data_IF_937064763088
#
_entry.id   IF_937064763088
#
_cell.length_a   1.000
_cell.length_b   1.000
_cell.length_c   1.000
_cell.angle_alpha   90.00
_cell.angle_beta   90.00
_cell.angle_gamma   90.00
#
_symmetry.space_group_name_H-M   'P 1'
#
loop_
_entity.id
_entity.type
_entity.pdbx_description
1 polymer ?
#
# COMPACT_ATOMS: atom_id res chain seq x y z
N UNK A 1 -12.01 -26.53 2.90
CA UNK A 1 -10.80 -25.40 2.75
C UNK A 1 -11.16 -24.53 1.51
N UNK A 2 -11.43 -23.00 2.27
CA UNK A 2 -12.04 -21.84 1.10
C UNK A 2 -10.32 -21.59 1.17
N UNK A 3 -9.85 -21.44 0.03
CA UNK A 3 -7.84 -20.50 -0.31
C UNK A 3 -8.79 -19.54 -1.30
N UNK A 4 -8.19 -18.54 -1.42
CA UNK A 4 -8.09 -17.72 -2.86
C UNK A 4 -6.70 -17.12 -2.83
N UNK A 5 -6.04 -17.05 -4.30
CA UNK A 5 -4.62 -16.74 -4.34
C UNK A 5 -4.56 -15.35 -4.07
N UNK A 6 -3.17 -15.28 -3.35
CA UNK A 6 -2.38 -14.05 -3.18
C UNK A 6 -2.65 -12.56 -3.18
N UNK A 7 -2.22 -12.82 -4.73
CA UNK A 7 -2.75 -11.74 -5.59
C UNK A 7 -4.29 -11.01 -5.98
N UNK A 8 -5.05 -11.55 -4.98
CA UNK A 8 -6.28 -10.95 -5.22
C UNK A 8 -5.97 -9.33 -4.28
N UNK A 9 -5.62 -9.33 -3.47
CA UNK A 9 -5.17 -8.51 -2.47
C UNK A 9 -4.36 -7.23 -2.98
N UNK A 10 -3.08 -8.22 -3.52
CA UNK A 10 -2.37 -6.97 -4.81
C UNK A 10 -3.20 -5.90 -5.76
N UNK A 11 -4.00 -6.52 -5.86
CA UNK A 11 -4.89 -6.00 -7.25
C UNK A 11 -5.33 -4.26 -6.32
N UNK A 12 -6.38 -5.15 -4.84
CA UNK A 12 -6.85 -3.78 -3.95
C UNK A 12 -5.93 -2.71 -3.64
N UNK A 13 -4.91 -3.64 -3.62
CA UNK A 13 -3.59 -2.34 -2.98
C UNK A 13 -3.05 -1.89 -4.08
N UNK A 14 -2.88 -2.13 -5.19
CA UNK A 14 -2.88 -1.17 -6.17
C UNK A 14 -3.52 -0.01 -6.38
N UNK A 15 -4.72 -0.57 -6.45
CA UNK A 15 -5.67 0.86 -6.12
C UNK A 15 -5.74 1.93 -5.46
N UNK A 16 -5.34 1.23 -4.45
CA UNK A 16 -5.27 2.24 -2.98
C UNK A 16 -4.06 3.00 -3.56
N UNK A 17 -2.72 2.47 -3.79
CA UNK A 17 -1.42 2.96 -4.16
C UNK A 17 -1.67 3.87 -5.29
N UNK A 18 -2.80 3.94 -6.19
CA UNK A 18 -2.94 5.02 -7.54
C UNK A 18 -3.64 6.25 -6.83
N UNK A 19 -4.37 5.41 -5.96
CA UNK A 19 -5.25 6.62 -5.24
C UNK A 19 -4.41 7.83 -4.34
N UNK A 20 -3.26 6.95 -3.73
CA UNK A 20 -2.44 7.65 -2.80
C UNK A 20 -1.89 8.47 -3.66
N UNK A 21 -0.94 8.21 -4.77
CA UNK A 21 -0.08 8.45 -6.07
C UNK A 21 -0.96 10.17 -6.35
N UNK A 22 -2.26 9.97 -6.60
CA UNK A 22 -3.13 11.02 -7.33
C UNK A 22 -3.46 12.09 -6.23
N UNK A 23 -3.39 11.42 -5.01
CA UNK A 23 -3.28 12.52 -4.19
C UNK A 23 -2.50 13.44 -3.92
N UNK A 24 -1.02 12.60 -3.55
CA UNK A 24 0.40 13.15 -3.61
C UNK A 24 0.45 14.19 -4.73
N UNK A 25 0.28 13.51 -5.69
CA UNK A 25 0.46 15.06 -6.90
C UNK A 25 -0.21 16.37 -6.63
N UNK A 26 -1.64 15.99 -6.29
CA UNK A 26 -2.58 17.15 -6.40
C UNK A 26 -2.33 17.74 -4.87
N UNK A 27 -1.47 17.50 -3.76
CA UNK A 27 -1.21 18.18 -3.01
C UNK A 27 0.26 19.37 -3.23
N UNK A 28 0.94 18.51 -4.40
CA UNK A 28 1.93 19.56 -5.09
C UNK A 28 1.65 20.19 -5.66
N UNK A 29 0.81 19.87 -6.61
CA UNK A 29 -0.06 21.03 -7.60
C UNK A 29 -0.42 22.46 -6.37
N UNK A 30 -1.20 21.92 -5.47
CA UNK A 30 -1.96 22.87 -4.52
C UNK A 30 -0.59 23.85 -3.92
N UNK A 31 0.46 22.85 -3.45
CA UNK A 31 1.80 24.10 -2.81
C UNK A 31 2.17 25.28 -3.92
N UNK A 32 2.39 24.80 -5.15
CA UNK A 32 2.82 25.41 -5.93
C UNK A 32 2.01 26.16 -6.58
N UNK A 33 0.61 25.99 -6.71
CA UNK A 33 -0.08 27.01 -7.28
C UNK A 33 -0.89 28.40 -6.32
N UNK A 34 -0.31 27.62 -4.75
CA UNK A 34 -0.64 28.97 -3.89
C UNK A 34 0.72 29.87 -3.35
N UNK A 35 1.32 29.32 -4.10
CA UNK A 35 2.94 30.50 -3.97
C UNK A 35 3.31 30.70 -2.30
N UNK A 36 2.70 29.69 -1.54
CA UNK A 36 2.81 29.72 -0.01
C UNK A 36 4.41 29.47 -0.25
N UNK A 37 5.88 29.90 -0.37
CA UNK A 37 6.65 30.03 -0.61
C UNK A 37 7.49 30.20 0.95
N UNK A 38 6.38 29.98 2.03
CA UNK A 38 7.10 30.00 3.57
C UNK A 38 8.19 28.97 3.70
N UNK A 39 8.95 28.93 4.54
CA UNK A 39 9.90 28.08 5.18
C UNK A 39 9.01 27.02 5.68
N UNK A 40 8.04 27.53 6.35
CA UNK A 40 7.50 26.12 7.07
C UNK A 40 6.32 25.34 5.74
N UNK A 41 6.35 26.27 5.00
CA UNK A 41 5.28 25.26 3.99
C UNK A 41 6.59 24.15 2.86
N UNK A 42 7.91 24.69 2.63
CA UNK A 42 8.85 24.44 2.72
C UNK A 42 9.09 23.17 2.60
N UNK A 43 9.41 22.93 3.98
CA UNK A 43 9.89 22.07 5.28
C UNK A 43 8.57 21.39 4.95
N UNK A 44 7.58 21.54 4.97
CA UNK A 44 6.11 20.22 4.99
C UNK A 44 6.15 19.52 3.93
N UNK A 45 6.38 20.28 2.71
CA UNK A 45 6.26 19.89 1.56
C UNK A 45 7.07 18.78 1.02
N UNK A 46 8.59 19.20 1.51
CA UNK A 46 9.62 18.38 1.26
C UNK A 46 9.52 16.95 2.10
N UNK A 47 9.12 16.88 3.30
CA UNK A 47 9.25 15.72 4.43
C UNK A 47 7.98 14.79 3.46
N UNK A 48 6.71 15.57 3.51
CA UNK A 48 5.99 15.07 2.55
C UNK A 48 6.07 14.27 1.18
N UNK A 49 6.94 15.15 0.41
CA UNK A 49 7.63 14.43 -0.60
C UNK A 49 8.68 12.85 -0.18
N UNK A 50 9.24 13.19 0.68
CA UNK A 50 10.30 12.43 0.76
C UNK A 50 9.90 11.21 1.63
N UNK A 51 8.80 11.37 2.40
CA UNK A 51 7.64 10.09 2.85
C UNK A 51 7.62 9.62 1.74
N UNK A 52 6.51 10.13 0.78
CA UNK A 52 6.02 9.49 -0.24
C UNK A 52 6.94 8.62 -1.32
N UNK A 53 8.10 8.98 -1.63
CA UNK A 53 8.92 8.67 -2.39
C UNK A 53 9.46 7.03 -1.33
N UNK A 54 9.64 7.14 0.07
CA UNK A 54 9.87 6.43 1.02
C UNK A 54 9.11 5.42 0.64
N UNK A 55 7.34 5.52 0.84
CA UNK A 55 6.65 4.50 0.82
C UNK A 55 6.40 3.80 -0.77
N UNK A 56 6.67 4.99 -1.54
CA UNK A 56 6.57 3.90 -2.61
C UNK A 56 7.94 3.16 -2.87
N UNK A 57 9.25 3.36 -2.41
CA UNK A 57 10.40 2.61 -2.64
C UNK A 57 9.95 1.07 -1.63
N UNK A 58 9.98 1.84 -0.67
CA UNK A 58 9.49 0.02 0.61
C UNK A 58 8.46 -0.75 -0.15
N UNK A 59 7.08 -0.41 -0.19
CA UNK A 59 6.11 -1.18 -0.58
C UNK A 59 7.22 -2.05 -2.12
N UNK A 60 7.79 -1.31 -2.97
CA UNK A 60 7.97 -1.97 -4.03
C UNK A 60 9.14 -3.31 -3.41
N UNK A 61 9.76 -2.80 -2.83
CA UNK A 61 10.92 -3.83 -1.79
C UNK A 61 9.53 -4.80 -1.30
N UNK A 62 8.87 -4.75 -0.81
CA UNK A 62 8.29 -5.71 0.13
C UNK A 62 7.57 -6.82 -0.82
N UNK A 63 6.73 -5.77 -2.05
CA UNK A 63 5.90 -6.61 -3.18
C UNK A 63 6.72 -7.48 -4.01
N UNK A 64 7.79 -6.89 -4.54
CA UNK A 64 8.76 -7.53 -5.33
C UNK A 64 9.28 -9.25 -5.13
N UNK A 65 9.37 -9.45 -3.53
CA UNK A 65 9.98 -10.32 -2.80
C UNK A 65 8.23 -11.38 -2.74
N UNK A 66 7.43 -11.04 -2.48
CA UNK A 66 6.37 -11.88 -2.42
C UNK A 66 5.80 -13.21 -3.66
N UNK A 67 5.69 -14.16 -2.71
CA UNK A 67 5.11 -15.26 -3.62
C UNK A 67 3.37 -14.97 -4.30
N UNK A 68 3.21 -14.30 -4.85
CA UNK A 68 1.69 -13.80 -5.44
C UNK A 68 0.74 -15.43 -6.05
N UNK A 69 1.40 -16.21 -6.57
CA UNK A 69 1.57 -17.38 -6.02
C UNK A 69 0.49 -18.09 -5.05
N UNK A 70 1.24 -17.85 -4.29
CA UNK A 70 0.52 -18.55 -2.32
C UNK A 70 -0.94 -18.19 -2.68
N UNK A 71 -1.70 -19.52 -2.16
CA UNK A 71 -2.69 -19.67 -1.84
C UNK A 71 -2.93 -19.26 0.02
N UNK A 72 -4.05 -17.99 -0.07
CA UNK A 72 -4.47 -17.74 1.42
C UNK A 72 -5.40 -18.55 1.46
N UNK A 73 -5.11 -19.26 2.84
CA UNK A 73 -6.53 -19.95 3.56
C UNK A 73 -7.62 -19.12 3.87
N UNK A 74 -8.61 -18.95 3.82
CA UNK A 74 -9.53 -18.13 4.60
C UNK A 74 -10.75 -18.72 5.05
N UNK A 75 -10.93 -19.80 4.92
CA UNK A 75 -11.23 -20.25 5.96
C UNK A 75 -11.04 -22.44 6.14
N UNK A 76 -11.03 -22.61 7.42
CA UNK A 76 -10.95 -24.16 6.86
C UNK A 76 -11.71 -24.81 7.79
N UNK A 77 -12.69 -25.92 7.46
CA UNK A 77 -13.46 -26.40 8.47
C UNK A 77 -13.17 -27.21 8.89
N UNK A 78 -11.74 -27.76 9.74
CA UNK A 78 -11.53 -28.66 10.58
C UNK A 78 -10.99 -27.27 12.23
N UNK A 79 -11.45 -26.08 11.78
CA UNK A 79 -11.55 -24.93 12.76
C UNK A 79 -12.62 -25.17 13.47
N UNK A 80 -13.62 -25.51 13.21
CA UNK A 80 -15.29 -26.07 13.03
C UNK A 80 -15.01 -27.20 13.97
N UNK A 81 -14.62 -28.02 13.59
CA UNK A 81 -14.85 -29.28 13.93
C UNK A 81 -13.18 -29.91 15.65
N UNK A 82 -12.70 -28.87 15.71
CA UNK A 82 -12.03 -29.44 16.37
C UNK A 82 -10.69 -30.85 16.44
N UNK A 83 -10.60 -31.17 15.29
CA UNK A 83 -9.62 -32.15 14.88
C UNK A 83 -8.43 -31.16 14.48
N UNK A 84 -7.55 -30.94 14.86
CA UNK A 84 -6.44 -30.23 14.71
C UNK A 84 -5.32 -31.43 14.92
N UNK A 85 -5.78 -32.69 13.68
CA UNK A 85 -4.35 -33.82 13.78
C UNK A 85 -3.46 -33.18 13.43
N UNK A 86 -2.07 -33.38 14.38
CA UNK A 86 -1.30 -32.77 14.17
C UNK A 86 -0.64 -33.82 12.76
#
# INVERSE_FOLDING_TARGET
MLTIPLYTFLFLYLIFLVVFVAFAIMNFYHIIMTASFTLASFIITFFTFTLTILTLYFTWQVISMANWQAEVLLFNTEWLTGSVIF
#
